data_IF_945446300910
#
_entry.id   IF_945446300910
#
_cell.length_a   1.000
_cell.length_b   1.000
_cell.length_c   1.000
_cell.angle_alpha   90.00
_cell.angle_beta   90.00
_cell.angle_gamma   90.00
#
_symmetry.space_group_name_H-M   'P 1'
#
loop_
_entity.id
_entity.type
_entity.pdbx_description
1 polymer ?
#
# COMPACT_ATOMS: atom_id res chain seq x y z
N UNK A 1 -0.81 -17.47 7.15
CA UNK A 1 -0.30 -16.49 6.08
C UNK A 1 1.50 -15.79 6.33
N UNK A 2 2.41 -15.63 5.62
CA UNK A 2 3.96 -15.67 6.44
C UNK A 2 4.01 -14.15 7.87
N UNK A 3 2.97 -13.13 7.52
CA UNK A 3 2.56 -12.18 9.04
C UNK A 3 2.50 -12.67 9.66
N UNK A 4 1.32 -14.23 9.43
CA UNK A 4 0.93 -14.63 10.66
C UNK A 4 2.18 -15.08 11.27
N UNK A 5 2.74 -16.01 10.66
CA UNK A 5 3.70 -16.99 11.25
C UNK A 5 4.76 -15.56 12.00
N UNK A 6 5.37 -14.34 11.06
CA UNK A 6 5.88 -13.49 12.41
C UNK A 6 5.25 -13.05 12.96
N UNK A 7 4.54 -12.29 13.54
CA UNK A 7 3.47 -11.33 14.15
C UNK A 7 3.46 -12.58 15.12
N UNK A 8 2.82 -13.61 15.21
CA UNK A 8 2.68 -14.78 16.04
C UNK A 8 4.07 -14.82 16.83
N UNK A 9 5.54 -14.93 16.18
CA UNK A 9 6.46 -15.59 16.88
C UNK A 9 7.17 -14.04 17.43
N UNK A 10 6.92 -13.03 17.00
CA UNK A 10 7.13 -11.77 17.68
C UNK A 10 6.44 -11.24 18.32
N UNK A 11 5.09 -11.06 18.42
CA UNK A 11 4.08 -10.91 19.49
C UNK A 11 3.20 -11.29 20.44
N UNK A 12 3.43 -12.74 19.61
CA UNK A 12 2.86 -13.97 20.18
C UNK A 12 0.97 -13.53 19.72
N UNK A 13 0.70 -12.46 18.63
CA UNK A 13 -0.27 -12.33 18.19
C UNK A 13 -0.29 -12.04 16.68
N UNK A 14 -1.74 -11.77 16.04
CA UNK A 14 -1.74 -11.95 14.46
C UNK A 14 -2.41 -10.39 14.68
N UNK A 15 -2.39 -9.54 13.30
CA UNK A 15 -2.78 -8.70 13.12
C UNK A 15 -4.48 -9.42 12.50
N UNK A 16 -6.03 -8.87 13.27
CA UNK A 16 -7.17 -8.79 12.39
C UNK A 16 -7.53 -7.74 11.64
N UNK A 17 -6.77 -6.65 11.27
CA UNK A 17 -7.48 -5.84 10.75
C UNK A 17 -6.43 -5.42 9.22
N UNK A 18 -6.22 -6.22 8.02
CA UNK A 18 -5.45 -6.29 7.26
C UNK A 18 -5.90 -5.25 5.83
N UNK A 19 -7.08 -4.19 6.12
CA UNK A 19 -7.20 -3.29 4.93
C UNK A 19 -8.20 -2.33 5.41
N UNK A 20 -8.89 -1.63 4.97
CA UNK A 20 -10.07 -0.44 5.06
C UNK A 20 -10.50 -0.71 3.65
N UNK A 21 -12.03 0.18 4.40
CA UNK A 21 -13.17 0.38 3.47
C UNK A 21 -13.26 1.82 3.89
N UNK A 22 -13.53 2.69 2.48
CA UNK A 22 -14.18 3.93 2.62
C UNK A 22 -15.21 3.94 1.91
N UNK A 23 -16.74 4.63 2.41
CA UNK A 23 -17.74 4.60 1.39
C UNK A 23 -18.93 3.48 1.42
N UNK A 24 -20.02 3.77 0.42
CA UNK A 24 -21.20 2.86 0.47
C UNK A 24 -21.10 2.27 -0.69
N UNK A 25 -21.49 0.68 -0.63
CA UNK A 25 -21.70 -0.21 -2.20
C UNK A 25 -21.62 0.91 -3.44
N UNK A 26 -21.09 0.56 -4.48
CA UNK A 26 -20.89 1.09 -5.52
C UNK A 26 -20.03 2.12 -5.73
N UNK A 27 -19.35 3.08 -4.52
CA UNK A 27 -18.24 3.98 -4.69
C UNK A 27 -17.97 3.40 -3.68
N UNK A 28 -17.03 2.20 -3.45
CA UNK A 28 -16.02 1.94 -1.96
C UNK A 28 -14.80 2.60 -2.44
N UNK A 29 -13.55 3.17 -1.65
CA UNK A 29 -12.55 3.03 -1.71
C UNK A 29 -12.02 1.58 -0.54
N UNK A 30 -11.27 0.74 -1.06
CA UNK A 30 -10.48 0.09 -0.29
C UNK A 30 -9.17 -0.27 -0.64
N UNK A 31 -8.61 -0.65 0.54
CA UNK A 31 -7.05 -1.23 0.51
C UNK A 31 -7.18 -2.25 1.12
N UNK A 32 -6.07 -2.81 0.78
CA UNK A 32 -5.48 -3.96 1.65
C UNK A 32 -3.69 -3.95 2.45
N UNK A 33 -3.30 -4.69 3.27
CA UNK A 33 -1.93 -4.09 3.16
C UNK A 33 -1.50 -5.47 4.22
N UNK A 34 0.10 -5.46 4.19
CA UNK A 34 0.64 -6.43 5.13
C UNK A 34 2.03 -5.91 5.76
N UNK A 35 2.68 -6.43 6.88
CA UNK A 35 3.57 -6.04 7.36
C UNK A 35 4.77 -7.18 7.47
N UNK A 36 5.92 -6.51 7.24
CA UNK A 36 7.26 -6.87 6.80
C UNK A 36 8.30 -6.65 7.68
N UNK A 37 8.48 -7.56 8.35
CA UNK A 37 9.94 -7.94 9.84
C UNK A 37 10.94 -7.99 9.19
N UNK A 38 11.49 -7.94 7.84
CA UNK A 38 13.15 -7.88 7.32
C UNK A 38 13.80 -7.24 7.86
N UNK A 39 14.01 -5.83 9.07
CA UNK A 39 14.58 -5.51 9.97
C UNK A 39 14.70 -6.17 11.61
N UNK A 40 13.53 -6.92 11.76
CA UNK A 40 13.44 -7.23 13.34
C UNK A 40 12.73 -6.50 14.08
N UNK A 41 12.97 -6.72 15.64
CA UNK A 41 12.88 -5.69 16.63
C UNK A 41 14.18 -4.78 16.93
N UNK A 42 15.18 -5.17 16.28
CA UNK A 42 16.41 -4.62 17.11
C UNK A 42 16.15 -3.64 15.68
N UNK A 43 15.94 -3.39 14.82
CA UNK A 43 15.98 -2.18 13.65
C UNK A 43 14.89 -2.03 12.99
N UNK A 44 13.67 -1.39 13.83
CA UNK A 44 12.45 -1.70 13.68
C UNK A 44 12.58 -0.64 12.33
N UNK A 45 12.87 0.39 11.82
CA UNK A 45 13.32 0.66 10.68
C UNK A 45 13.56 0.16 9.40
N UNK A 46 13.94 -1.00 9.78
CA UNK A 46 13.81 -1.82 8.41
C UNK A 46 12.62 -2.94 8.40
N UNK A 47 11.49 -2.71 9.01
CA UNK A 47 10.27 -2.94 8.49
C UNK A 47 9.86 -2.34 7.96
N UNK A 48 8.36 -2.72 7.06
CA UNK A 48 7.44 -2.30 6.26
C UNK A 48 6.37 -2.42 6.14
N UNK A 49 5.57 -1.63 6.06
CA UNK A 49 4.02 -1.88 6.19
C UNK A 49 3.42 -1.64 4.34
N UNK A 50 2.99 -2.48 3.91
CA UNK A 50 2.88 -2.17 2.30
C UNK A 50 1.75 -2.09 2.07
N UNK A 51 1.19 -1.35 1.64
CA UNK A 51 -0.04 -1.44 0.74
C UNK A 51 -0.23 -2.11 -0.04
N UNK A 52 -1.00 -3.14 -0.42
CA UNK A 52 -0.62 -4.16 -1.39
C UNK A 52 -1.80 -3.86 -2.17
N UNK A 53 -2.67 -3.36 -2.25
CA UNK A 53 -3.58 -2.85 -3.42
C UNK A 53 -4.58 -1.54 -2.91
N UNK A 54 -4.74 -0.65 -3.59
CA UNK A 54 -6.00 0.16 -3.49
C UNK A 54 -6.92 0.30 -4.74
N UNK A 55 -8.09 -0.01 -4.48
CA UNK A 55 -9.23 -0.05 -5.30
C UNK A 55 -10.14 1.05 -5.68
N UNK A 56 -10.74 1.85 -6.14
CA UNK A 56 -11.92 2.34 -5.78
C UNK A 56 -13.05 1.63 -7.14
N UNK A 57 -14.08 1.38 -6.77
CA UNK A 57 -15.31 0.59 -7.19
C UNK A 57 -15.89 1.23 -8.75
N UNK A 58 -16.06 2.09 -8.18
CA UNK A 58 -16.41 3.49 -9.75
C UNK A 58 -15.40 4.32 -9.84
N UNK A 59 -14.53 3.87 -10.47
CA UNK A 59 -13.29 4.85 -10.75
C UNK A 59 -13.90 6.33 -11.87
N UNK A 60 -15.07 6.07 -12.53
CA UNK A 60 -15.50 7.34 -13.67
C UNK A 60 -16.34 8.55 -12.54
N UNK A 61 -17.10 7.94 -11.64
CA UNK A 61 -18.05 9.03 -10.88
C UNK A 61 -17.39 9.37 -9.33
N UNK A 62 -16.01 8.84 -9.07
CA UNK A 62 -15.43 9.50 -7.77
C UNK A 62 -14.24 10.42 -8.17
N UNK A 63 -15.01 11.59 -7.79
CA UNK A 63 -14.34 12.65 -7.83
C UNK A 63 -12.90 13.02 -6.75
N UNK A 64 -12.12 13.54 -6.95
CA UNK A 64 -10.94 14.16 -6.41
C UNK A 64 -11.00 14.36 -5.18
N UNK A 65 -12.10 15.34 -4.82
CA UNK A 65 -12.19 15.87 -2.90
C UNK A 65 -12.52 14.30 -2.17
N UNK A 66 -13.88 13.02 -3.05
CA UNK A 66 -14.04 12.37 -2.41
C UNK A 66 -13.06 11.03 -1.71
N UNK A 67 -11.75 11.01 -3.96
CA UNK A 67 -11.11 10.12 -3.29
C UNK A 67 -10.01 11.05 -2.14
N UNK A 68 -9.85 12.37 -2.00
CA UNK A 68 -8.67 12.53 -1.22
C UNK A 68 -8.88 12.65 0.01
N UNK A 69 -10.31 12.35 0.71
CA UNK A 69 -11.13 11.99 2.05
C UNK A 69 -11.12 10.41 2.20
N UNK A 70 -11.11 9.79 0.75
CA UNK A 70 -10.97 8.45 1.35
C UNK A 70 -9.45 7.93 1.55
N UNK A 71 -8.38 8.50 0.86
CA UNK A 71 -7.10 7.93 0.80
C UNK A 71 -6.65 8.65 1.96
N UNK A 72 -7.02 9.76 2.69
CA UNK A 72 -7.15 10.76 4.36
C UNK A 72 -7.34 9.58 4.88
N UNK A 73 -8.57 9.06 5.36
CA UNK A 73 -8.87 7.91 6.31
C UNK A 73 -7.86 6.32 5.91
N UNK A 74 -7.98 5.93 4.76
CA UNK A 74 -7.07 4.58 4.28
C UNK A 74 -5.98 4.85 4.69
N UNK A 75 -4.96 5.66 4.82
CA UNK A 75 -3.54 5.84 4.78
C UNK A 75 -3.34 6.85 6.43
N UNK A 76 -4.30 7.09 7.09
CA UNK A 76 -5.04 7.54 8.53
C UNK A 76 -4.89 5.92 9.49
N UNK A 77 -5.50 5.08 8.76
CA UNK A 77 -5.97 3.64 9.66
C UNK A 77 -4.01 3.07 9.23
N UNK A 78 -3.81 3.38 7.95
CA UNK A 78 -2.46 2.16 8.17
C UNK A 78 -1.47 2.85 8.73
N UNK A 79 -1.24 4.21 9.01
CA UNK A 79 -0.42 4.51 9.75
C UNK A 79 -0.56 4.15 11.18
N UNK A 80 -1.41 3.89 11.65
CA UNK A 80 -2.06 3.92 13.03
C UNK A 80 -1.72 2.41 13.45
N UNK A 81 -2.05 1.40 12.49
CA UNK A 81 -2.10 0.04 12.44
C UNK A 81 -0.14 -0.13 12.20
N UNK A 82 0.58 0.68 11.57
CA UNK A 82 2.02 0.21 11.15
C UNK A 82 2.42 0.99 12.97
N UNK A 83 1.99 1.79 12.98
CA UNK A 83 2.42 2.11 14.52
C UNK A 83 1.85 0.80 15.84
N UNK A 84 0.98 1.00 15.88
CA UNK A 84 0.39 -0.49 16.54
C UNK A 84 1.45 -1.45 16.45
N UNK A 85 2.21 -1.75 15.42
CA UNK A 85 2.40 -3.06 14.73
C UNK A 85 3.94 -3.03 15.16
N UNK A 86 4.56 -1.74 15.69
CA UNK A 86 6.31 -1.50 15.23
C UNK A 86 6.80 -1.45 14.11
N UNK A 87 6.05 -1.17 12.83
CA UNK A 87 6.07 -1.10 11.54
C UNK A 87 6.63 0.46 11.12
N UNK A 88 7.68 0.70 10.82
CA UNK A 88 7.63 2.37 10.55
C UNK A 88 7.72 2.66 9.08
N UNK A 89 7.21 2.48 8.27
CA UNK A 89 7.82 2.84 6.88
C UNK A 89 6.08 2.20 6.01
N UNK A 90 5.50 2.79 5.41
CA UNK A 90 4.18 2.66 4.88
C UNK A 90 4.23 2.77 3.74
N UNK A 91 4.75 1.82 2.60
CA UNK A 91 4.22 1.99 1.15
C UNK A 91 3.18 1.57 0.90
N UNK A 92 2.94 2.75 -0.60
CA UNK A 92 2.31 2.14 -1.99
C UNK A 92 3.01 2.14 -3.30
N UNK A 93 2.78 0.67 -4.05
CA UNK A 93 3.61 1.20 -5.59
C UNK A 93 3.05 1.24 -5.82
N UNK A 94 3.66 2.48 -7.28
CA UNK A 94 3.26 2.53 -8.65
C UNK A 94 1.50 3.31 -8.36
N UNK A 95 1.06 4.02 -7.36
CA UNK A 95 -0.31 4.96 -7.70
C UNK A 95 -0.06 5.37 -8.77
N UNK A 96 -1.90 5.41 -9.60
CA UNK A 96 -1.76 5.78 -10.92
C UNK A 96 -2.01 7.42 -10.77
N UNK A 97 -2.20 8.25 -11.46
CA UNK A 97 -1.89 9.78 -11.20
C UNK A 97 -3.20 10.28 -10.59
N UNK A 98 -4.39 9.48 -10.40
CA UNK A 98 -5.26 9.92 -10.37
C UNK A 98 -5.15 9.42 -8.56
N UNK A 99 -4.54 8.78 -8.08
CA UNK A 99 -4.30 8.60 -6.52
C UNK A 99 -4.09 9.49 -6.15
N UNK A 100 -2.71 9.81 -7.05
CA UNK A 100 -1.53 10.71 -6.73
C UNK A 100 -1.75 11.84 -6.03
N UNK A 101 -3.06 12.41 -6.76
CA UNK A 101 -3.27 13.22 -7.05
C UNK A 101 -4.32 13.58 -5.45
N UNK A 102 -5.06 12.44 -5.43
CA UNK A 102 -5.57 12.39 -4.14
C UNK A 102 -5.06 12.25 -3.08
N UNK A 103 -3.99 11.91 -2.92
CA UNK A 103 -3.00 11.51 -1.90
C UNK A 103 -2.18 12.68 -1.45
N UNK A 104 -2.15 13.77 -2.58
CA UNK A 104 -1.67 14.94 -2.54
C UNK A 104 -2.42 16.17 -1.81
N UNK A 105 -3.63 16.05 -2.25
CA UNK A 105 -4.93 16.85 -1.61
C UNK A 105 -5.08 16.37 -0.09
N UNK A 106 -4.70 14.96 0.27
CA UNK A 106 -5.17 14.62 1.51
C UNK A 106 -4.60 15.04 2.50
N UNK A 107 -3.14 15.64 2.44
CA UNK A 107 -2.40 16.65 3.27
C UNK A 107 -1.92 15.93 4.14
N UNK A 108 -1.62 14.61 3.95
CA UNK A 108 -0.61 13.82 4.77
C UNK A 108 0.74 14.05 4.12
N UNK A 109 2.00 13.70 5.64
CA UNK A 109 3.18 13.89 5.10
C UNK A 109 3.70 12.45 4.29
N UNK A 110 4.24 12.92 3.00
CA UNK A 110 4.27 12.15 1.89
C UNK A 110 5.21 12.34 0.73
N UNK A 111 5.88 11.23 0.39
CA UNK A 111 7.10 11.40 -1.04
C UNK A 111 6.65 10.54 -1.90
N UNK A 112 6.69 10.91 -3.36
CA UNK A 112 7.00 10.20 -4.02
C UNK A 112 8.33 9.73 -4.88
N UNK A 113 8.36 8.58 -4.81
CA UNK A 113 9.89 8.52 -5.05
C UNK A 113 10.06 7.06 -6.00
N UNK A 114 10.74 7.43 -7.11
CA UNK A 114 11.28 6.77 -8.38
C UNK A 114 12.18 5.62 -7.72
N UNK A 115 11.97 4.66 -7.18
CA UNK A 115 12.69 3.65 -6.89
C UNK A 115 13.36 2.87 -7.63
N UNK A 116 14.80 2.84 -6.85
CA UNK A 116 16.47 2.35 -8.13
C UNK A 116 16.98 1.41 -7.90
N UNK A 117 16.23 1.06 -7.19
CA UNK A 117 17.30 -0.83 -5.84
C UNK A 117 16.79 -1.36 -5.42
N UNK A 118 15.49 -1.86 -5.49
CA UNK A 118 15.00 -3.32 -4.72
C UNK A 118 13.55 -3.32 -5.31
N UNK A 119 13.29 -4.56 -5.91
CA UNK A 119 12.05 -5.04 -6.21
C UNK A 119 11.59 -3.88 -7.31
N UNK A 120 12.29 -3.84 -8.62
CA UNK A 120 12.26 -3.27 -9.71
C UNK A 120 11.66 -4.30 -10.71
N UNK A 121 10.84 -4.75 -11.53
CA UNK A 121 9.91 -5.15 -12.27
C UNK A 121 11.11 -5.54 -13.61
N UNK A 122 11.54 -6.66 -13.95
CA UNK A 122 12.05 -6.81 -14.86
C UNK A 122 11.60 -7.86 -15.71
N UNK A 123 11.50 -7.65 -17.24
CA UNK A 123 11.51 -8.68 -18.91
C UNK A 123 12.60 -8.79 -19.23
N UNK A 124 12.77 -9.74 -19.72
CA UNK A 124 13.45 -9.99 -21.45
C UNK A 124 12.75 -10.26 -22.29
N UNK A 125 12.33 -9.15 -22.63
CA UNK A 125 11.17 -8.79 -23.99
C UNK A 125 11.99 -9.27 -25.38
N UNK A 126 11.54 -10.22 -26.49
CA UNK A 126 11.99 -10.32 -27.38
C UNK A 126 11.17 -10.35 -28.81
N UNK A 127 9.87 -9.47 -28.24
CA UNK A 127 8.93 -8.80 -29.12
C UNK A 127 9.39 -7.80 -30.21
N UNK A 128 8.96 -7.23 -30.76
CA UNK A 128 9.07 -5.69 -31.49
C UNK A 128 7.60 -5.27 -30.69
N UNK A 129 8.37 -3.49 -30.58
CA UNK A 129 7.41 -2.26 -29.79
C UNK A 129 7.51 -2.52 -28.51
N UNK A 130 6.85 -1.56 -28.01
CA UNK A 130 7.23 -1.31 -26.30
C UNK A 130 6.01 -1.95 -25.45
N UNK A 131 6.25 -2.63 -23.70
CA UNK A 131 5.81 -3.40 -23.40
C UNK A 131 4.97 -2.51 -21.92
N UNK A 132 3.93 -2.62 -22.33
CA UNK A 132 3.14 -1.65 -20.43
C UNK A 132 3.18 -2.71 -19.46
N UNK A 133 3.85 -1.98 -18.70
CA UNK A 133 3.77 -2.84 -16.95
C UNK A 133 2.23 -2.81 -16.16
N UNK A 134 1.65 -3.59 -16.66
CA UNK A 134 0.26 -3.47 -15.90
C UNK A 134 0.21 -4.32 -14.65
N UNK A 135 -0.18 -3.63 -13.52
CA UNK A 135 -0.77 -4.55 -11.92
C UNK A 135 0.63 -4.09 -11.30
N UNK A 136 2.01 -2.95 -11.77
CA UNK A 136 3.21 -3.42 -10.95
C UNK A 136 3.10 -2.97 -9.62
N UNK A 137 2.00 -3.81 -8.45
CA UNK A 137 2.17 -3.29 -7.34
C UNK A 137 2.80 -4.03 -6.56
N UNK A 138 3.12 -4.08 -5.56
CA UNK A 138 3.70 -4.80 -4.38
C UNK A 138 3.22 -6.19 -4.37
N UNK A 139 1.51 -6.11 -4.64
CA UNK A 139 0.84 -7.50 -4.52
C UNK A 139 1.43 -8.74 -5.43
N UNK A 140 1.90 -8.17 -6.69
CA UNK A 140 3.09 -9.29 -7.64
C UNK A 140 3.77 -10.43 -7.22
N UNK A 141 4.33 -9.45 -5.81
CA UNK A 141 5.85 -9.54 -5.32
C UNK A 141 5.49 -10.71 -4.15
N UNK A 142 4.28 -10.90 -3.73
CA UNK A 142 4.27 -11.37 -1.83
C UNK A 142 3.53 -12.81 -2.00
#
# INVERSE_FOLDING_TARGET
MREDFMTTHIFGKTPTIRGAVFGAPGNRVWAVWTRGYYGGLKKPEGNTFHILRVSIEDEDAADEAYLAEAMSAIIGLAREEAAAWKVNNVELWNPTAKLRAAIDRAGLPHEFVDRQDTSIACLMWYGHGEVDWVANEKFGWC
#
